data_IF_424270486414
#
_entry.id   IF_424270486414
#
_cell.length_a   1.000
_cell.length_b   1.000
_cell.length_c   1.000
_cell.angle_alpha   90.00
_cell.angle_beta   90.00
_cell.angle_gamma   90.00
#
_symmetry.space_group_name_H-M   'P 1'
#
loop_
_entity.id
_entity.type
_entity.pdbx_description
1 polymer ?
#
# COMPACT_ATOMS: atom_id res chain seq x y z
N UNK A 1 -19.05 45.77 4.18
CA UNK A 1 -19.23 44.14 5.25
C UNK A 1 -17.85 44.20 5.52
N UNK A 2 -17.30 44.83 6.85
CA UNK A 2 -15.88 45.06 6.72
C UNK A 2 -15.71 43.53 7.38
N UNK A 3 -14.70 42.62 7.22
CA UNK A 3 -14.23 41.40 7.48
C UNK A 3 -13.11 41.75 8.32
N UNK A 4 -12.76 40.76 9.48
CA UNK A 4 -12.02 40.88 10.28
C UNK A 4 -10.99 39.58 10.31
N UNK A 5 -9.63 39.59 10.40
CA UNK A 5 -9.00 38.09 9.65
C UNK A 5 -7.91 37.85 10.82
N UNK A 6 -8.35 36.92 11.70
CA UNK A 6 -7.48 36.10 12.44
C UNK A 6 -6.39 35.06 11.79
N UNK A 7 -5.04 35.38 13.09
CA UNK A 7 -4.03 34.45 12.92
C UNK A 7 -4.17 33.36 14.19
N UNK A 8 -3.40 32.34 14.23
CA UNK A 8 -3.24 31.36 15.41
C UNK A 8 -2.77 32.11 16.95
N UNK A 9 -2.92 32.91 17.22
CA UNK A 9 -2.44 33.69 18.37
C UNK A 9 -3.43 34.23 18.92
N UNK A 10 -4.12 33.32 20.44
CA UNK A 10 -4.86 34.43 21.28
C UNK A 10 -6.27 35.26 20.97
N UNK A 11 -7.45 34.66 20.70
CA UNK A 11 -8.10 35.77 20.31
C UNK A 11 -9.18 36.23 21.72
N UNK A 12 -8.85 38.03 21.55
CA UNK A 12 -9.70 38.46 22.05
C UNK A 12 -10.52 39.31 20.69
N UNK A 13 -11.66 38.87 21.01
CA UNK A 13 -12.91 39.53 20.55
C UNK A 13 -12.67 41.40 20.83
N UNK A 14 -12.33 41.56 19.60
CA UNK A 14 -12.74 43.40 20.10
C UNK A 14 -14.00 43.43 20.35
N UNK A 15 -14.26 44.77 20.41
CA UNK A 15 -15.81 45.33 20.71
C UNK A 15 -16.51 45.07 19.48
N UNK A 16 -17.43 44.06 19.31
CA UNK A 16 -18.42 44.37 18.37
C UNK A 16 -19.52 44.97 18.18
N UNK A 17 -20.23 45.03 19.07
CA UNK A 17 -21.67 46.02 19.42
C UNK A 17 -21.69 46.52 20.66
N UNK A 18 -21.94 47.92 20.96
CA UNK A 18 -22.48 48.16 21.93
C UNK A 18 -23.59 47.91 22.86
N UNK A 19 -23.61 47.58 23.73
CA UNK A 19 -24.92 46.76 24.50
C UNK A 19 -26.35 47.40 24.30
N UNK A 20 -25.95 48.74 24.42
CA UNK A 20 -27.47 49.86 23.87
C UNK A 20 -27.44 50.11 22.66
N UNK A 21 -26.78 49.59 21.72
CA UNK A 21 -27.18 49.24 20.09
C UNK A 21 -27.73 48.36 19.89
N UNK A 22 -27.74 46.90 20.50
CA UNK A 22 -27.83 45.64 20.54
C UNK A 22 -29.10 46.08 20.97
N UNK A 23 -29.24 46.26 22.35
CA UNK A 23 -30.95 45.87 22.96
C UNK A 23 -31.82 46.97 22.18
N UNK A 24 -31.44 48.05 21.53
CA UNK A 24 -32.50 48.81 20.34
C UNK A 24 -32.42 47.93 19.18
N UNK A 25 -32.28 47.09 18.81
CA UNK A 25 -32.10 46.18 17.94
C UNK A 25 -33.00 44.99 17.36
N UNK A 26 -33.73 45.28 16.50
CA UNK A 26 -34.84 44.42 16.17
C UNK A 26 -34.08 42.89 16.14
N UNK A 27 -32.94 42.40 16.55
CA UNK A 27 -32.25 41.29 16.49
C UNK A 27 -32.21 41.27 18.18
N UNK A 28 -32.25 41.58 19.40
CA UNK A 28 -32.74 41.36 19.95
C UNK A 28 -34.48 41.19 20.74
N UNK A 29 -34.42 39.94 21.06
CA UNK A 29 -36.25 40.05 21.26
C UNK A 29 -36.23 38.78 22.59
N UNK A 30 -36.90 38.99 23.33
CA UNK A 30 -37.45 37.96 24.49
C UNK A 30 -36.38 37.40 25.21
N UNK A 31 -35.43 38.82 25.80
CA UNK A 31 -34.07 38.39 25.97
C UNK A 31 -33.43 37.51 25.11
N UNK A 32 -33.18 37.16 24.14
CA UNK A 32 -32.58 36.46 23.14
C UNK A 32 -32.05 37.23 22.21
N UNK A 33 -30.93 36.90 21.26
CA UNK A 33 -30.02 37.44 20.57
C UNK A 33 -29.42 36.54 19.83
N UNK A 34 -28.90 36.29 18.23
CA UNK A 34 -28.36 35.32 17.61
C UNK A 34 -27.31 35.75 17.12
N UNK A 35 -26.36 35.27 17.34
CA UNK A 35 -25.21 35.77 16.71
C UNK A 35 -24.47 34.67 15.25
N UNK A 36 -24.37 34.80 14.31
CA UNK A 36 -24.07 34.18 13.17
C UNK A 36 -22.31 34.24 12.80
N UNK A 37 -21.96 33.71 13.00
CA UNK A 37 -20.27 33.34 13.19
C UNK A 37 -20.16 32.70 11.51
N UNK A 38 -19.29 33.56 10.79
CA UNK A 38 -18.59 32.74 9.57
C UNK A 38 -17.07 32.46 9.62
N UNK A 39 -16.45 31.52 9.46
CA UNK A 39 -15.06 30.86 9.84
C UNK A 39 -14.74 30.78 8.46
N UNK A 40 -13.72 31.61 7.70
CA UNK A 40 -12.93 31.20 6.68
C UNK A 40 -11.94 30.45 6.62
N UNK A 41 -11.82 28.94 6.61
CA UNK A 41 -10.57 28.27 6.41
C UNK A 41 -9.99 28.28 5.35
N UNK A 42 -8.61 29.48 5.56
CA UNK A 42 -7.63 29.55 4.25
C UNK A 42 -6.53 28.51 4.57
N UNK A 43 -6.92 27.67 3.57
CA UNK A 43 -5.73 26.77 2.91
C UNK A 43 -5.03 27.41 2.34
N UNK A 44 -3.42 27.50 3.19
CA UNK A 44 -1.77 27.73 2.45
C UNK A 44 -1.63 27.48 1.04
N UNK A 45 -2.28 28.42 -0.06
CA UNK A 45 -1.85 28.09 -1.30
C UNK A 45 -0.29 28.10 -1.37
N UNK A 46 0.15 26.64 -1.51
CA UNK A 46 1.80 27.46 -2.09
C UNK A 46 1.77 27.60 -3.22
N UNK A 47 2.35 28.53 -3.78
CA UNK A 47 2.80 28.99 -4.97
C UNK A 47 3.34 28.50 -6.29
N UNK A 48 2.26 27.40 -7.14
CA UNK A 48 2.81 26.63 -8.26
C UNK A 48 3.14 27.66 -9.60
N UNK A 49 4.54 27.84 -8.89
CA UNK A 49 5.33 28.99 -10.08
C UNK A 49 6.68 28.18 -10.16
N UNK A 50 6.69 26.54 -9.79
CA UNK A 50 7.86 26.03 -10.74
C UNK A 50 7.25 25.24 -11.60
N UNK A 51 8.30 25.48 -12.71
CA UNK A 51 7.71 24.68 -14.12
C UNK A 51 7.87 23.43 -13.52
N UNK A 52 7.35 22.61 -13.19
CA UNK A 52 6.65 21.25 -13.41
C UNK A 52 7.68 20.37 -13.66
N UNK A 53 8.80 19.93 -13.22
CA UNK A 53 9.43 18.65 -13.82
C UNK A 53 7.99 17.74 -13.50
N UNK A 54 8.19 16.95 -14.40
CA UNK A 54 7.28 15.68 -14.46
C UNK A 54 8.17 14.98 -14.08
N UNK A 55 8.01 14.06 -13.08
CA UNK A 55 8.87 12.74 -12.55
C UNK A 55 7.58 11.53 -13.31
N UNK A 56 8.55 10.71 -14.01
CA UNK A 56 7.58 9.81 -14.50
C UNK A 56 7.03 8.72 -13.46
N UNK A 57 6.19 7.94 -13.28
CA UNK A 57 5.58 7.02 -12.30
C UNK A 57 6.86 5.84 -12.33
N UNK A 58 7.01 5.01 -10.90
CA UNK A 58 8.02 4.49 -11.02
C UNK A 58 7.63 3.00 -11.79
N UNK A 59 8.18 2.69 -12.36
CA UNK A 59 8.53 0.92 -12.83
C UNK A 59 8.58 0.09 -12.29
N UNK A 60 9.86 0.29 -11.57
CA UNK A 60 9.77 -0.60 -10.32
C UNK A 60 9.80 -2.49 -10.57
N UNK A 61 8.11 -2.04 -10.37
CA UNK A 61 6.72 -3.10 -10.40
C UNK A 61 6.97 -4.13 -11.35
N UNK A 62 6.98 -3.51 -12.82
CA UNK A 62 7.09 -3.94 -14.12
C UNK A 62 8.57 -4.67 -14.70
N UNK A 63 9.54 -4.20 -13.72
CA UNK A 63 10.92 -4.65 -13.79
C UNK A 63 11.18 -5.94 -13.53
N UNK A 64 10.61 -5.67 -12.23
CA UNK A 64 10.82 -6.92 -11.31
C UNK A 64 9.93 -8.09 -11.75
N UNK A 65 9.05 -7.70 -12.22
CA UNK A 65 7.75 -8.81 -13.10
C UNK A 65 8.42 -9.33 -14.40
N UNK A 66 8.83 -8.49 -14.97
CA UNK A 66 9.83 -9.00 -15.78
C UNK A 66 10.95 -10.11 -15.83
N UNK A 67 11.56 -9.85 -14.98
CA UNK A 67 12.84 -10.47 -14.62
C UNK A 67 12.19 -12.46 -13.58
N UNK A 68 11.00 -12.20 -13.40
CA UNK A 68 10.23 -13.42 -12.65
C UNK A 68 9.74 -14.07 -13.72
N UNK A 69 9.40 -13.54 -15.15
CA UNK A 69 8.85 -14.04 -16.23
C UNK A 69 9.75 -14.59 -17.25
N UNK A 70 10.37 -13.96 -17.41
CA UNK A 70 12.30 -13.94 -18.29
C UNK A 70 12.90 -15.48 -17.87
N UNK A 71 13.36 -15.44 -16.40
CA UNK A 71 14.09 -15.81 -15.77
C UNK A 71 15.35 -15.40 -15.67
N UNK A 72 15.80 -14.15 -16.33
CA UNK A 72 17.16 -13.53 -16.05
C UNK A 72 17.62 -13.49 -15.27
N UNK A 73 18.59 -13.94 -14.97
CA UNK A 73 19.70 -14.21 -13.81
C UNK A 73 19.07 -15.23 -12.59
N UNK A 74 17.97 -16.13 -13.20
CA UNK A 74 17.76 -16.74 -11.79
C UNK A 74 18.75 -17.81 -11.24
N UNK A 75 18.83 -17.71 -10.08
CA UNK A 75 20.01 -18.42 -9.04
C UNK A 75 19.44 -19.71 -8.28
N UNK A 76 18.39 -19.78 -8.28
CA UNK A 76 17.68 -20.72 -7.50
C UNK A 76 16.50 -21.51 -8.34
N UNK A 77 15.91 -22.87 -8.01
CA UNK A 77 14.80 -23.40 -8.69
C UNK A 77 13.98 -24.23 -7.59
N UNK A 78 12.70 -24.10 -7.48
CA UNK A 78 11.45 -24.55 -6.35
C UNK A 78 10.75 -25.34 -7.12
N UNK A 79 10.73 -26.99 -6.88
CA UNK A 79 9.96 -27.70 -7.30
C UNK A 79 8.33 -27.74 -6.37
N UNK A 80 7.33 -27.26 -6.98
CA UNK A 80 6.27 -26.84 -6.60
C UNK A 80 5.22 -28.04 -7.52
N UNK A 81 4.21 -28.96 -6.75
CA UNK A 81 3.31 -29.47 -7.41
C UNK A 81 3.57 -30.31 -8.33
N UNK A 82 5.65 -30.95 -8.81
CA UNK A 82 5.77 -31.22 -9.92
C UNK A 82 6.21 -30.34 -10.94
N UNK A 83 6.01 -28.90 -10.70
CA UNK A 83 6.77 -28.11 -11.44
C UNK A 83 7.66 -27.41 -11.19
N UNK A 84 8.89 -26.57 -12.35
CA UNK A 84 10.01 -26.13 -11.63
C UNK A 84 9.59 -24.98 -12.25
N UNK A 85 9.78 -23.65 -10.72
CA UNK A 85 9.52 -22.50 -10.70
C UNK A 85 11.09 -21.82 -10.43
N UNK A 86 11.92 -21.04 -11.56
CA UNK A 86 12.66 -20.52 -11.68
C UNK A 86 13.03 -19.12 -10.47
N UNK A 87 13.56 -18.86 -9.94
CA UNK A 87 13.80 -17.43 -8.96
C UNK A 87 15.50 -17.12 -8.93
N UNK A 88 15.15 -15.73 -7.73
CA UNK A 88 16.11 -14.96 -7.39
C UNK A 88 16.01 -15.16 -6.13
N UNK A 89 17.51 -15.52 -5.63
CA UNK A 89 17.87 -15.98 -4.39
C UNK A 89 17.58 -14.81 -3.36
N UNK A 90 18.54 -13.18 -3.89
CA UNK A 90 18.31 -11.76 -3.66
C UNK A 90 17.16 -10.96 -3.03
N UNK A 91 16.62 -11.86 -4.00
CA UNK A 91 15.02 -10.87 -4.15
C UNK A 91 13.81 -11.85 -3.04
N UNK A 92 14.06 -13.12 -2.55
CA UNK A 92 13.36 -13.78 -2.07
C UNK A 92 13.72 -13.63 -0.57
N UNK A 93 15.12 -13.91 -0.18
CA UNK A 93 15.92 -13.32 0.74
C UNK A 93 15.30 -11.89 1.34
N UNK A 94 15.69 -10.62 0.67
CA UNK A 94 14.73 -9.71 1.17
C UNK A 94 13.68 -9.19 1.43
N UNK A 95 12.30 -10.38 0.66
CA UNK A 95 10.92 -10.31 1.28
C UNK A 95 10.91 -11.18 1.96
N UNK A 96 11.23 -12.26 2.35
CA UNK A 96 10.74 -13.13 3.50
C UNK A 96 12.22 -13.29 3.94
N UNK A 97 11.91 -13.28 5.35
CA UNK A 97 13.15 -13.73 6.91
C UNK A 97 13.29 -14.93 6.51
N UNK A 98 11.55 -15.98 6.16
CA UNK A 98 12.29 -17.41 5.94
C UNK A 98 13.18 -17.86 5.03
N UNK A 99 13.01 -17.36 3.84
CA UNK A 99 13.86 -17.54 2.55
C UNK A 99 14.88 -17.06 2.88
N UNK A 100 15.48 -15.89 3.68
CA UNK A 100 16.25 -15.47 3.95
C UNK A 100 17.71 -16.44 4.86
N UNK A 101 16.63 -16.74 5.71
CA UNK A 101 17.45 -17.80 6.62
C UNK A 101 17.76 -19.43 6.30
N UNK A 102 16.76 -19.51 5.31
CA UNK A 102 17.41 -21.13 4.68
C UNK A 102 17.94 -20.81 3.30
N UNK A 103 18.32 -19.75 2.53
CA UNK A 103 18.99 -19.66 1.36
C UNK A 103 20.64 -19.00 2.01
N UNK A 104 20.02 -18.09 2.80
CA UNK A 104 21.90 -17.03 3.46
C UNK A 104 22.00 -17.73 4.90
N UNK A 105 21.15 -18.66 5.52
CA UNK A 105 21.29 -18.32 6.86
C UNK A 105 22.62 -20.18 6.96
N UNK A 106 22.93 -20.68 6.37
CA UNK A 106 23.74 -21.84 6.26
C UNK A 106 25.36 -21.29 6.05
N UNK A 107 25.66 -20.52 7.04
CA UNK A 107 26.77 -20.52 7.09
C UNK A 107 27.14 -20.79 8.80
N UNK A 108 27.28 -22.00 9.18
CA UNK A 108 27.92 -22.52 10.31
C UNK A 108 28.72 -24.12 9.96
N UNK A 109 29.74 -23.28 10.29
CA UNK A 109 31.13 -24.23 9.65
C UNK A 109 31.03 -25.68 10.05
N UNK A 110 31.62 -26.58 9.38
CA UNK A 110 31.39 -27.46 9.51
C UNK A 110 32.02 -28.67 8.44
N UNK A 111 33.32 -28.25 7.37
CA UNK A 111 33.27 -29.47 7.08
C UNK A 111 33.27 -30.41 5.90
N UNK A 112 32.74 -30.05 4.75
CA UNK A 112 32.95 -31.12 3.73
C UNK A 112 33.67 -30.13 2.13
N UNK A 113 34.78 -30.45 2.43
CA UNK A 113 35.29 -30.26 0.68
C UNK A 113 34.74 -31.64 -0.18
N UNK A 114 33.71 -31.24 -1.17
CA UNK A 114 33.43 -32.42 -2.23
C UNK A 114 33.20 -31.36 -3.07
N UNK A 115 33.58 -31.15 -4.37
CA UNK A 115 34.00 -30.78 -5.76
C UNK A 115 33.47 -29.38 -6.03
N UNK A 116 34.28 -29.03 -7.03
CA UNK A 116 34.18 -27.82 -8.08
C UNK A 116 33.06 -27.87 -8.76
N UNK A 117 31.80 -26.44 -8.75
CA UNK A 117 32.06 -25.93 -10.06
C UNK A 117 31.90 -24.73 -9.51
N UNK A 118 32.97 -23.90 -9.87
CA UNK A 118 33.46 -22.47 -10.21
C UNK A 118 32.99 -21.88 -11.37
N UNK A 119 32.04 -21.35 -11.64
CA UNK A 119 31.62 -20.68 -12.82
C UNK A 119 30.62 -19.81 -12.68
N UNK A 120 30.84 -18.40 -12.84
CA UNK A 120 32.60 -18.04 -13.19
C UNK A 120 32.61 -16.30 -12.75
N UNK A 121 33.22 -15.89 -12.13
CA UNK A 121 33.70 -14.33 -12.13
C UNK A 121 33.77 -14.08 -13.37
N UNK A 122 33.07 -12.99 -13.89
CA UNK A 122 33.29 -11.95 -15.18
C UNK A 122 32.91 -11.03 -14.67
N UNK A 123 34.09 -9.60 -14.11
CA UNK A 123 35.44 -8.71 -14.88
C UNK A 123 33.81 -7.34 -15.22
N UNK A 124 34.61 -6.81 -14.21
CA UNK A 124 34.57 -5.24 -14.04
C UNK A 124 34.98 -5.20 -14.97
N UNK A 125 34.76 -4.41 -16.02
CA UNK A 125 35.20 -3.90 -17.28
C UNK A 125 34.64 -2.40 -17.10
N UNK A 126 35.79 -1.52 -16.61
CA UNK A 126 35.69 0.05 -16.98
C UNK A 126 35.71 0.37 -18.47
N UNK A 127 34.61 0.89 -18.93
CA UNK A 127 34.67 1.34 -20.22
C UNK A 127 34.01 2.80 -20.52
N UNK A 128 35.04 3.50 -20.12
CA UNK A 128 35.47 5.01 -20.53
C UNK A 128 34.86 4.79 -22.47
N UNK A 129 33.89 5.62 -23.08
CA UNK A 129 33.48 6.04 -24.35
C UNK A 129 32.16 6.50 -24.33
N UNK A 130 32.63 7.87 -24.26
CA UNK A 130 31.71 8.95 -25.14
C UNK A 130 31.49 8.45 -26.55
N UNK A 131 29.94 8.16 -27.21
CA UNK A 131 29.34 8.25 -28.20
C UNK A 131 28.52 8.97 -28.01
N UNK A 132 27.89 10.28 -28.59
CA UNK A 132 26.60 11.20 -28.71
C UNK A 132 25.84 10.71 -29.88
N UNK A 133 24.35 11.58 -29.65
CA UNK A 133 23.57 10.86 -30.85
C UNK A 133 23.21 9.51 -31.09
N UNK A 134 22.04 9.57 -31.02
CA UNK A 134 20.71 10.38 -31.85
C UNK A 134 19.36 10.33 -31.12
N UNK A 135 18.75 11.45 -31.59
CA UNK A 135 17.05 11.93 -31.00
C UNK A 135 16.17 11.01 -31.55
N UNK A 136 15.46 10.64 -30.90
CA UNK A 136 13.95 10.12 -31.25
C UNK A 136 13.22 10.68 -30.24
N UNK A 137 12.41 12.16 -31.38
CA UNK A 137 11.69 12.72 -30.88
C UNK A 137 10.28 11.44 -31.20
N UNK A 138 9.57 11.18 -30.42
CA UNK A 138 7.71 10.59 -30.54
C UNK A 138 7.28 11.49 -29.11
N UNK A 139 6.51 12.84 -29.02
CA UNK A 139 5.55 13.55 -28.17
C UNK A 139 4.10 13.08 -28.93
N UNK A 140 3.83 11.63 -28.66
CA UNK A 140 2.03 11.89 -28.84
C UNK A 140 1.49 11.06 -27.92
N UNK A 141 1.17 10.82 -27.14
CA UNK A 141 -0.33 11.95 -27.14
C UNK A 141 -0.88 11.06 -25.96
N UNK A 142 -1.41 11.69 -24.51
CA UNK A 142 -2.81 11.88 -24.13
C UNK A 142 -3.71 10.64 -23.36
N UNK A 143 -3.46 10.67 -22.29
CA UNK A 143 -4.54 10.01 -21.28
C UNK A 143 -4.37 8.78 -20.84
N UNK A 144 -5.18 8.02 -19.69
CA UNK A 144 -4.69 8.44 -18.59
C UNK A 144 -3.62 7.59 -17.46
N UNK A 145 -3.27 7.69 -16.56
CA UNK A 145 -4.40 7.81 -15.53
C UNK A 145 -3.78 8.59 -14.60
N UNK A 146 -4.23 9.18 -13.53
CA UNK A 146 -4.01 9.52 -12.10
C UNK A 146 -3.79 8.53 -11.26
N UNK A 147 -2.84 9.07 -10.18
CA UNK A 147 -2.48 7.57 -9.39
C UNK A 147 -3.45 8.18 -8.17
N UNK A 148 -4.44 7.17 -9.09
CA UNK A 148 -5.38 5.92 -7.92
C UNK A 148 -4.93 4.70 -7.52
N UNK A 149 -5.00 5.12 -6.15
CA UNK A 149 -4.32 4.15 -5.53
C UNK A 149 -5.07 2.96 -4.89
N UNK A 150 -6.15 2.92 -5.69
CA UNK A 150 -7.17 1.80 -5.49
C UNK A 150 -6.71 0.80 -6.77
N UNK A 151 -5.75 -0.29 -6.67
CA UNK A 151 -6.01 -1.07 -7.46
C UNK A 151 -7.84 -1.91 -8.05
N UNK A 152 -8.36 -1.32 -8.74
CA UNK A 152 -9.20 -1.81 -8.97
C UNK A 152 -8.65 -2.85 -10.59
N UNK A 153 -7.82 -3.51 -10.26
CA UNK A 153 -7.73 -4.86 -10.69
C UNK A 153 -9.18 -5.33 -10.33
N UNK A 154 -9.95 -5.30 -11.38
CA UNK A 154 -10.85 -5.74 -12.11
C UNK A 154 -10.51 -6.95 -12.78
N UNK A 155 -9.77 -8.29 -11.64
CA UNK A 155 -9.53 -8.95 -11.85
C UNK A 155 -11.18 -10.16 -11.84
N UNK A 156 -11.52 -10.57 -12.67
CA UNK A 156 -12.39 -11.50 -13.63
C UNK A 156 -12.80 -12.24 -12.05
N UNK A 157 -13.81 -11.97 -11.31
CA UNK A 157 -14.94 -12.21 -10.34
C UNK A 157 -15.00 -13.03 -10.51
N UNK A 158 -14.53 -15.03 -10.69
CA UNK A 158 -14.59 -15.86 -11.04
C UNK A 158 -13.86 -17.09 -10.40
N UNK A 159 -12.41 -16.33 -9.71
CA UNK A 159 -11.56 -17.32 -8.89
C UNK A 159 -12.10 -16.96 -7.21
N UNK A 160 -13.04 -18.47 -6.34
CA UNK A 160 -13.34 -17.96 -5.50
C UNK A 160 -12.54 -18.05 -3.90
N UNK A 161 -13.79 -17.74 -2.97
CA UNK A 161 -12.88 -18.07 -1.45
C UNK A 161 -11.82 -19.40 -1.17
N UNK A 162 -11.64 -19.99 -2.27
CA UNK A 162 -10.83 -21.39 -2.31
C UNK A 162 -9.12 -20.86 -2.52
N UNK A 163 -8.81 -19.76 -3.28
CA UNK A 163 -7.59 -18.88 -3.76
C UNK A 163 -6.96 -18.31 -2.19
N UNK A 164 -7.98 -17.86 -1.67
CA UNK A 164 -7.27 -16.51 -0.26
C UNK A 164 -6.59 -17.03 0.91
N UNK A 165 -7.50 -18.11 1.16
CA UNK A 165 -7.24 -19.10 2.09
C UNK A 165 -6.07 -19.91 2.31
N UNK A 166 -5.54 -20.53 1.57
CA UNK A 166 -4.24 -21.67 0.70
C UNK A 166 -2.93 -20.01 1.08
N UNK A 167 -3.34 -18.93 0.32
CA UNK A 167 -2.21 -18.01 0.34
C UNK A 167 -2.23 -16.96 1.48
N UNK A 168 -3.40 -16.60 2.69
CA UNK A 168 -3.21 -16.81 3.66
C UNK A 168 -2.04 -17.66 4.18
N UNK A 169 -2.46 -18.57 4.07
CA UNK A 169 -1.11 -19.72 4.96
C UNK A 169 -0.14 -19.79 4.69
N UNK A 170 0.40 -20.02 3.21
CA UNK A 170 1.53 -19.77 2.63
C UNK A 170 2.11 -17.95 3.03
N UNK A 171 1.63 -17.14 2.83
CA UNK A 171 2.31 -15.69 3.60
C UNK A 171 2.17 -15.51 4.76
N UNK A 172 1.54 -16.61 5.79
CA UNK A 172 2.08 -16.52 7.32
C UNK A 172 3.94 -17.24 7.06
N UNK A 173 3.07 -18.15 6.47
CA UNK A 173 4.38 -19.26 6.66
C UNK A 173 5.97 -18.95 5.64
N UNK A 174 5.95 -18.09 5.28
CA UNK A 174 7.16 -17.60 4.70
C UNK A 174 6.95 -15.77 5.08
N UNK A 175 6.34 -15.93 6.06
CA UNK A 175 6.65 -14.56 6.78
C UNK A 175 6.62 -13.20 5.76
N UNK A 176 5.46 -13.43 4.82
CA UNK A 176 4.89 -11.96 3.93
C UNK A 176 4.19 -11.08 4.68
N UNK A 177 4.89 -10.42 5.17
CA UNK A 177 3.66 -9.59 5.98
C UNK A 177 2.27 -9.36 5.31
N UNK A 178 3.37 -8.39 4.46
CA UNK A 178 2.23 -6.85 3.31
C UNK A 178 0.84 -8.29 2.45
N UNK A 179 1.69 -9.22 2.33
CA UNK A 179 0.26 -10.34 1.48
C UNK A 179 -0.44 -11.08 2.96
N UNK A 180 -0.05 -11.16 3.95
CA UNK A 180 -0.88 -12.02 5.06
C UNK A 180 -2.05 -10.80 5.46
N UNK A 181 -2.17 -9.39 5.44
CA UNK A 181 -2.78 -8.44 5.32
C UNK A 181 -3.70 -8.39 4.10
N UNK A 182 -3.33 -8.22 2.92
CA UNK A 182 -3.60 -8.12 1.94
C UNK A 182 -4.86 -9.44 1.78
N UNK A 183 -4.81 -10.37 1.67
CA UNK A 183 -5.38 -11.78 2.05
C UNK A 183 -6.43 -12.06 2.75
N UNK A 184 -6.27 -11.35 4.23
CA UNK A 184 -6.30 -10.83 5.42
C UNK A 184 -7.72 -10.08 4.75
N UNK A 185 -7.94 -9.13 4.50
CA UNK A 185 -8.50 -7.60 3.81
C UNK A 185 -9.71 -8.54 2.87
N UNK A 186 -9.45 -9.36 2.11
CA UNK A 186 -9.92 -9.87 0.90
C UNK A 186 -11.06 -11.02 1.54
N UNK A 187 -10.59 -11.73 2.51
CA UNK A 187 -11.34 -12.59 3.32
C UNK A 187 -12.65 -11.74 4.19
N UNK A 188 -11.71 -10.85 4.67
CA UNK A 188 -12.82 -10.08 5.76
C UNK A 188 -14.24 -9.41 4.38
N UNK A 189 -14.09 -8.77 3.30
CA UNK A 189 -14.86 -8.37 2.60
C UNK A 189 -15.90 -9.73 2.23
N UNK A 190 -15.56 -10.87 2.28
CA UNK A 190 -16.27 -11.79 1.65
C UNK A 190 -16.68 -13.44 2.66
N UNK A 191 -16.89 -12.37 3.85
CA UNK A 191 -17.66 -12.88 5.17
C UNK A 191 -18.62 -13.23 5.20
N UNK A 192 -19.51 -14.72 4.72
CA UNK A 192 -21.06 -15.04 4.95
C UNK A 192 -20.83 -16.04 5.70
N UNK A 193 -22.41 -16.61 6.02
CA UNK A 193 -22.69 -17.61 6.97
C UNK A 193 -22.33 -19.10 6.43
N UNK A 194 -21.53 -19.34 5.29
CA UNK A 194 -21.22 -20.45 5.24
C UNK A 194 -19.36 -20.33 5.54
N UNK A 195 -19.08 -19.58 5.43
CA UNK A 195 -17.58 -19.42 5.41
C UNK A 195 -16.89 -18.83 6.93
N UNK A 196 -18.01 -18.22 7.39
CA UNK A 196 -17.33 -17.54 8.13
C UNK A 196 -17.27 -18.67 9.81
N UNK A 197 -17.05 -19.85 9.45
CA UNK A 197 -16.54 -20.91 10.59
C UNK A 197 -15.17 -21.15 10.32
N UNK A 198 -15.12 -21.42 8.67
CA UNK A 198 -13.88 -21.93 8.19
C UNK A 198 -12.84 -20.64 8.31
N UNK A 199 -13.25 -19.17 7.97
CA UNK A 199 -12.10 -18.37 7.95
C UNK A 199 -12.08 -18.14 9.71
N UNK A 200 -12.80 -17.95 10.34
CA UNK A 200 -12.52 -17.84 12.28
C UNK A 200 -11.65 -19.43 12.21
N UNK A 201 -11.55 -20.36 12.10
CA UNK A 201 -10.51 -21.35 12.46
C UNK A 201 -9.72 -21.26 11.68
N UNK A 202 -9.47 -20.91 10.36
CA UNK A 202 -8.27 -20.06 9.80
C UNK A 202 -7.52 -18.91 10.56
N UNK A 203 -8.22 -18.30 11.08
CA UNK A 203 -7.41 -16.99 11.37
C UNK A 203 -6.88 -17.24 12.60
N UNK A 204 -7.86 -18.19 13.74
CA UNK A 204 -7.20 -18.67 14.86
C UNK A 204 -5.87 -19.34 14.42
N UNK A 205 -5.58 -20.19 13.91
CA UNK A 205 -4.06 -21.27 12.73
C UNK A 205 -3.19 -20.00 12.42
N UNK A 206 -3.55 -19.06 11.87
CA UNK A 206 -2.37 -18.19 11.42
C UNK A 206 -2.27 -16.82 12.42
N UNK A 207 -2.90 -17.45 13.51
CA UNK A 207 -2.54 -15.81 14.36
C UNK A 207 -2.77 -14.54 13.98
N UNK A 208 -3.91 -14.45 12.56
CA UNK A 208 -4.32 -13.34 12.23
C UNK A 208 -5.93 -12.61 13.21
N UNK A 209 -5.20 -11.29 13.70
CA UNK A 209 -5.98 -10.79 14.93
C UNK A 209 -7.43 -9.83 13.88
N UNK A 210 -6.94 -9.32 12.71
CA UNK A 210 -7.85 -8.65 11.88
C UNK A 210 -9.46 -9.53 11.40
N UNK A 211 -8.80 -10.96 10.62
CA UNK A 211 -9.78 -11.85 10.27
C UNK A 211 -10.31 -12.41 11.12
N UNK A 212 -9.88 -12.83 12.40
CA UNK A 212 -10.78 -12.97 14.13
C UNK A 212 -11.78 -11.99 14.11
N UNK A 213 -11.16 -10.63 14.30
CA UNK A 213 -12.14 -9.27 15.00
C UNK A 213 -13.13 -9.66 13.71
N UNK A 214 -13.19 -9.54 12.50
CA UNK A 214 -14.41 -9.65 11.73
C UNK A 214 -15.54 -10.83 11.77
N UNK A 215 -14.49 -11.90 11.63
CA UNK A 215 -15.17 -12.74 11.94
C UNK A 215 -16.57 -12.74 13.17
N UNK A 216 -15.92 -12.45 14.43
CA UNK A 216 -16.79 -12.12 15.43
C UNK A 216 -17.45 -11.47 15.82
N UNK A 217 -16.78 -10.28 14.89
CA UNK A 217 -18.42 -8.76 14.89
C UNK A 217 -19.55 -9.76 13.76
N UNK A 218 -19.55 -10.51 12.83
CA UNK A 218 -20.14 -10.69 11.88
C UNK A 218 -21.15 -12.04 12.69
N UNK A 219 -20.64 -12.72 13.28
CA UNK A 219 -21.68 -13.46 14.37
C UNK A 219 -22.24 -12.87 15.57
N UNK A 220 -21.92 -11.53 15.75
CA UNK A 220 -22.65 -10.66 16.96
C UNK A 220 -23.56 -9.63 16.35
N UNK A 221 -23.71 -9.67 15.11
CA UNK A 221 -24.32 -9.31 14.34
C UNK A 221 -26.03 -10.09 13.95
N UNK A 222 -26.61 -9.63 14.62
CA UNK A 222 -28.12 -10.55 14.64
C UNK A 222 -28.68 -10.89 13.12
N UNK A 223 -28.66 -11.74 12.79
CA UNK A 223 -28.98 -12.46 11.58
C UNK A 223 -30.64 -11.39 11.31
N UNK A 224 -30.98 -10.34 10.66
CA UNK A 224 -31.73 -9.88 9.94
C UNK A 224 -32.63 -11.37 9.17
N UNK A 225 -33.94 -11.57 9.70
CA UNK A 225 -34.80 -12.79 9.69
C UNK A 225 -35.99 -12.23 8.54
#
# INVERSE_FOLDING_TARGET
>A
MNYTYFSNSYPSWGRLIRKDVLEQSKFFWDDNFTIRCSVIVAKKLRSKNQESIVVPPSDIRRDFGDLLRTEDGADVTFQVAGELIAGHRCVLAARSSVFKAQILGETNDGSQKADASRHGATEETESDRDEEEDQESEADGVHGEDYDDDDDDDDDDNGGDEMWSPLLVAADRYDLQRLKLICAKKLCERIDASTVADNLGLAEKQHCRLLKEACLEFLKAPVES
#
